data_IF_398831582363
#
_entry.id   IF_398831582363
#
_cell.length_a   1.000
_cell.length_b   1.000
_cell.length_c   1.000
_cell.angle_alpha   90.00
_cell.angle_beta   90.00
_cell.angle_gamma   90.00
#
_symmetry.space_group_name_H-M   'P 1'
#
loop_
_entity.id
_entity.type
_entity.pdbx_description
1 polymer ?
#
# COMPACT_ATOMS: atom_id res chain seq x y z
N UNK A 1 -84.85 80.16 10.96
CA UNK A 1 -83.76 79.81 11.61
C UNK A 1 -82.79 78.99 11.07
N UNK A 2 -83.35 77.69 10.40
CA UNK A 2 -82.63 76.77 9.50
C UNK A 2 -81.46 76.77 7.86
N UNK A 3 -81.74 78.21 7.65
CA UNK A 3 -80.89 78.77 6.51
C UNK A 3 -79.61 78.68 7.19
N UNK A 4 -79.46 79.91 7.87
CA UNK A 4 -77.70 79.60 8.66
C UNK A 4 -77.31 78.23 9.42
N UNK A 5 -77.77 77.47 9.55
CA UNK A 5 -77.45 76.16 10.39
C UNK A 5 -76.85 75.38 9.34
N UNK A 6 -77.47 75.51 8.64
CA UNK A 6 -77.27 74.53 6.60
C UNK A 6 -75.97 75.39 6.71
N UNK A 7 -75.63 76.95 6.25
CA UNK A 7 -74.16 77.60 6.11
C UNK A 7 -73.46 76.92 6.70
N UNK A 8 -73.58 77.36 7.59
CA UNK A 8 -72.45 76.68 9.00
C UNK A 8 -71.57 75.12 8.73
N UNK A 9 -72.63 74.32 8.54
CA UNK A 9 -72.04 72.75 7.95
C UNK A 9 -71.48 72.63 6.74
N UNK A 10 -72.03 73.75 5.82
CA UNK A 10 -71.19 73.49 4.45
C UNK A 10 -70.02 73.98 4.88
N UNK A 11 -69.48 75.41 5.46
CA UNK A 11 -68.13 75.60 5.80
C UNK A 11 -67.78 75.11 6.64
N UNK A 12 -68.12 74.23 7.52
CA UNK A 12 -67.22 73.69 8.27
C UNK A 12 -66.95 72.12 7.78
N UNK A 13 -67.76 71.46 6.93
CA UNK A 13 -67.42 70.60 5.62
C UNK A 13 -65.72 70.77 4.98
N UNK A 14 -66.53 71.92 4.35
CA UNK A 14 -65.41 72.41 3.12
C UNK A 14 -64.08 72.41 4.23
N UNK A 15 -63.77 73.32 4.79
CA UNK A 15 -62.68 73.46 5.81
C UNK A 15 -61.93 72.26 6.19
N UNK A 16 -62.79 71.27 6.80
CA UNK A 16 -62.40 70.09 7.58
C UNK A 16 -61.90 69.30 5.86
N UNK A 17 -62.19 68.95 4.45
CA UNK A 17 -62.00 68.64 3.53
C UNK A 17 -60.53 68.98 3.15
N UNK A 18 -60.52 70.27 3.47
CA UNK A 18 -59.18 71.47 2.93
C UNK A 18 -57.69 70.42 3.73
N UNK A 19 -58.33 70.42 5.08
CA UNK A 19 -57.41 69.82 5.85
C UNK A 19 -56.86 68.64 6.10
N UNK A 20 -57.75 67.87 5.46
CA UNK A 20 -57.55 66.63 5.25
C UNK A 20 -56.82 66.56 4.27
N UNK A 21 -57.39 67.36 2.46
CA UNK A 21 -56.32 67.12 1.26
C UNK A 21 -54.81 67.87 1.73
N UNK A 22 -54.58 68.57 2.58
CA UNK A 22 -53.15 69.18 2.80
C UNK A 22 -52.01 68.42 3.74
N UNK A 23 -53.05 67.52 4.82
CA UNK A 23 -52.03 66.55 5.71
C UNK A 23 -51.85 65.01 5.02
N UNK A 24 -52.82 65.06 3.58
CA UNK A 24 -52.78 63.75 2.86
C UNK A 24 -51.42 63.97 1.62
N UNK A 25 -51.67 65.24 1.19
CA UNK A 25 -50.14 65.85 0.33
C UNK A 25 -48.84 66.05 1.19
N UNK A 26 -48.87 66.00 2.32
CA UNK A 26 -47.62 66.06 3.31
C UNK A 26 -46.92 65.05 3.75
N UNK A 27 -48.37 64.18 4.10
CA UNK A 27 -47.51 62.57 3.97
C UNK A 27 -46.90 62.05 3.06
N UNK A 28 -47.59 61.96 1.39
CA UNK A 28 -47.29 61.90 0.69
C UNK A 28 -45.44 62.14 0.01
N UNK A 29 -45.30 63.70 0.53
CA UNK A 29 -43.97 64.39 0.16
C UNK A 29 -43.04 63.41 1.11
N UNK A 30 -43.27 63.07 2.92
CA UNK A 30 -42.57 62.60 3.47
C UNK A 30 -42.14 60.86 3.03
N UNK A 31 -43.54 60.21 2.29
CA UNK A 31 -42.95 59.37 1.63
C UNK A 31 -42.05 59.18 0.74
N UNK A 32 -42.09 60.20 -0.09
CA UNK A 32 -41.57 60.13 -1.38
C UNK A 32 -39.88 60.70 -1.13
N UNK A 33 -39.48 61.33 -0.11
CA UNK A 33 -38.06 61.96 0.12
C UNK A 33 -37.96 60.89 0.75
N UNK A 34 -38.22 59.63 1.63
CA UNK A 34 -37.90 58.55 2.40
C UNK A 34 -37.92 57.28 1.46
N UNK A 35 -38.41 57.61 0.39
CA UNK A 35 -38.41 56.41 -1.01
C UNK A 35 -37.10 56.78 -1.80
N UNK A 36 -36.95 58.04 -2.32
CA UNK A 36 -35.54 58.34 -2.67
C UNK A 36 -34.50 58.72 -1.77
N UNK A 37 -33.96 58.79 -0.87
CA UNK A 37 -32.86 58.50 0.48
C UNK A 37 -32.86 56.90 0.04
N UNK A 38 -33.57 55.72 0.13
CA UNK A 38 -33.77 54.64 0.09
C UNK A 38 -32.97 54.33 -1.44
N UNK A 39 -33.34 54.62 -2.28
CA UNK A 39 -33.15 54.39 -3.72
C UNK A 39 -31.53 54.80 -3.67
N UNK A 40 -30.84 55.88 -3.21
CA UNK A 40 -29.77 56.41 -3.08
C UNK A 40 -28.67 55.19 -2.18
N UNK A 41 -29.21 54.41 -1.71
CA UNK A 41 -29.14 54.01 -0.72
C UNK A 41 -28.65 52.36 -1.14
N UNK A 42 -29.60 52.43 -2.55
CA UNK A 42 -29.65 50.97 -3.18
C UNK A 42 -28.87 50.81 -4.29
N UNK A 43 -28.49 52.36 -4.58
CA UNK A 43 -27.73 52.12 -6.08
C UNK A 43 -26.50 52.28 -4.99
N UNK A 44 -25.54 53.29 -4.00
CA UNK A 44 -24.38 53.37 -3.16
C UNK A 44 -24.47 51.79 -3.33
N UNK A 45 -25.20 50.80 -2.74
CA UNK A 45 -24.87 49.30 -2.04
C UNK A 45 -24.82 48.47 -3.65
N UNK A 46 -25.62 48.84 -4.50
CA UNK A 46 -25.34 48.14 -5.84
C UNK A 46 -23.79 48.39 -6.79
N UNK A 47 -23.67 49.81 -6.43
CA UNK A 47 -22.20 50.32 -7.08
C UNK A 47 -21.60 49.41 -6.51
N UNK A 48 -21.45 49.36 -4.96
CA UNK A 48 -20.17 48.42 -4.48
C UNK A 48 -20.36 46.71 -4.59
N UNK A 49 -21.29 46.25 -4.90
CA UNK A 49 -21.51 44.89 -5.22
C UNK A 49 -20.88 45.01 -6.37
N UNK A 50 -20.92 45.70 -7.64
CA UNK A 50 -20.45 45.94 -8.71
C UNK A 50 -19.21 46.08 -9.05
N UNK A 51 -18.34 46.99 -7.82
CA UNK A 51 -16.93 46.98 -7.43
C UNK A 51 -16.38 45.99 -7.32
N UNK A 52 -17.26 45.01 -6.48
CA UNK A 52 -16.55 43.68 -5.44
C UNK A 52 -16.49 42.78 -6.42
N UNK A 53 -17.62 42.77 -7.46
CA UNK A 53 -18.13 41.49 -8.52
C UNK A 53 -17.37 42.07 -9.55
N UNK A 54 -17.12 43.34 -9.92
CA UNK A 54 -16.53 43.33 -11.49
C UNK A 54 -14.60 42.42 -11.10
N UNK A 55 -14.64 41.96 -11.66
CA UNK A 55 -13.05 41.37 -13.11
C UNK A 55 -11.85 40.93 -11.75
N UNK A 56 -11.53 41.77 -10.58
CA UNK A 56 -10.39 41.43 -9.91
C UNK A 56 -10.35 40.30 -9.15
N UNK A 57 -11.57 40.12 -8.63
CA UNK A 57 -11.08 38.89 -7.30
C UNK A 57 -11.54 37.57 -7.89
N UNK A 58 -12.89 37.65 -9.44
CA UNK A 58 -12.96 36.70 -9.97
C UNK A 58 -11.87 36.35 -11.46
N UNK A 59 -11.56 37.57 -11.59
CA UNK A 59 -10.13 36.79 -12.57
C UNK A 59 -9.07 36.17 -11.42
N UNK A 60 -8.46 36.87 -10.17
CA UNK A 60 -7.71 35.98 -9.27
C UNK A 60 -8.28 34.57 -8.91
N UNK A 61 -9.25 34.30 -8.57
CA UNK A 61 -9.94 32.99 -8.31
C UNK A 61 -10.23 32.15 -9.69
N UNK A 62 -10.06 32.48 -10.82
CA UNK A 62 -9.93 31.95 -12.14
C UNK A 62 -8.73 32.01 -12.50
N UNK A 63 -7.81 32.44 -12.23
CA UNK A 63 -6.12 32.20 -11.82
C UNK A 63 -5.77 31.08 -11.59
N UNK A 64 -6.01 31.06 -9.87
CA UNK A 64 -6.27 30.55 -9.01
C UNK A 64 -6.70 28.72 -9.37
N UNK A 65 -8.35 28.74 -10.01
CA UNK A 65 -8.51 27.42 -10.35
C UNK A 65 -7.70 26.72 -11.50
N UNK A 66 -6.95 28.04 -12.43
CA UNK A 66 -6.17 27.32 -13.58
C UNK A 66 -4.59 26.68 -13.04
N UNK A 67 -4.26 27.17 -12.45
CA UNK A 67 -3.37 27.15 -11.57
C UNK A 67 -3.31 26.02 -10.84
N UNK A 68 -4.35 25.52 -10.26
CA UNK A 68 -4.43 24.12 -9.49
C UNK A 68 -5.31 23.28 -10.49
N UNK A 69 -5.87 23.70 -11.52
CA UNK A 69 -5.95 22.23 -12.80
C UNK A 69 -4.74 21.96 -13.20
N UNK A 70 -3.56 22.88 -13.33
CA UNK A 70 -2.42 22.62 -13.97
C UNK A 70 -1.66 21.53 -13.17
N UNK A 71 -1.75 21.93 -11.79
CA UNK A 71 -1.02 21.02 -10.16
C UNK A 71 -1.43 19.96 -10.85
N UNK A 72 -3.19 19.68 -10.66
CA UNK A 72 -3.66 18.36 -10.53
C UNK A 72 -3.09 17.88 -11.98
N UNK A 73 -3.07 17.99 -13.11
CA UNK A 73 -2.32 17.35 -14.52
C UNK A 73 -0.99 17.00 -14.22
N UNK A 74 -0.19 17.74 -13.52
CA UNK A 74 1.12 17.29 -13.21
C UNK A 74 1.19 16.24 -11.98
N UNK A 75 0.65 16.82 -11.51
CA UNK A 75 0.77 15.46 -9.99
C UNK A 75 -0.06 14.19 -10.61
N UNK A 76 -1.20 13.91 -11.41
CA UNK A 76 -1.57 12.84 -11.81
C UNK A 76 -0.42 12.08 -13.18
N UNK A 77 0.21 12.51 -13.82
CA UNK A 77 1.27 12.50 -14.84
C UNK A 77 2.53 12.18 -14.05
N UNK A 78 2.76 12.29 -12.95
CA UNK A 78 4.00 11.91 -11.84
C UNK A 78 3.55 10.71 -11.31
N UNK A 79 1.98 10.50 -10.85
CA UNK A 79 1.40 9.25 -10.31
C UNK A 79 1.78 8.52 -11.42
N UNK A 80 1.30 8.71 -12.45
CA UNK A 80 1.43 7.78 -13.73
C UNK A 80 3.17 7.55 -14.20
N UNK A 81 3.97 8.40 -13.77
CA UNK A 81 5.10 8.13 -14.16
C UNK A 81 5.78 7.03 -12.87
N UNK A 82 5.72 7.48 -11.44
CA UNK A 82 5.68 6.71 -10.17
C UNK A 82 5.41 5.22 -10.46
N UNK A 83 3.76 5.43 -11.05
CA UNK A 83 3.51 3.70 -11.54
C UNK A 83 4.19 2.88 -12.46
N UNK A 84 4.52 3.54 -13.37
CA UNK A 84 5.51 2.72 -14.57
C UNK A 84 6.46 2.21 -14.09
N UNK A 85 7.14 3.25 -12.97
CA UNK A 85 8.67 3.17 -12.86
C UNK A 85 8.26 1.73 -12.09
N UNK A 86 7.67 1.93 -10.72
CA UNK A 86 7.31 0.98 -9.94
C UNK A 86 6.99 -0.66 -10.55
N UNK A 87 6.11 -0.85 -11.82
CA UNK A 87 5.81 -1.51 -12.40
C UNK A 87 7.34 -2.40 -13.21
N UNK A 88 7.72 -1.22 -13.85
CA UNK A 88 9.21 -1.90 -14.46
C UNK A 88 10.25 -2.52 -13.03
N UNK A 89 10.40 -1.75 -12.30
CA UNK A 89 11.26 -1.95 -11.34
C UNK A 89 10.69 -3.59 -10.56
N UNK A 90 9.29 -3.98 -10.33
CA UNK A 90 8.41 -5.31 -9.83
C UNK A 90 9.02 -6.17 -11.04
N UNK A 91 9.07 -5.65 -12.47
CA UNK A 91 8.94 -6.73 -13.80
C UNK A 91 10.39 -6.98 -13.17
N UNK A 92 11.70 -6.59 -13.62
CA UNK A 92 13.09 -6.72 -13.25
C UNK A 92 13.10 -7.19 -12.29
N UNK A 93 12.95 -7.20 -11.12
CA UNK A 93 12.91 -8.18 -9.94
C UNK A 93 12.53 -9.19 -10.19
N UNK A 94 11.27 -9.19 -11.19
CA UNK A 94 10.86 -11.08 -11.43
C UNK A 94 11.80 -11.84 -12.10
N UNK A 95 12.22 -11.12 -13.44
CA UNK A 95 12.67 -11.52 -14.02
C UNK A 95 14.52 -12.08 -13.53
N UNK A 96 15.14 -11.21 -12.91
CA UNK A 96 16.10 -11.96 -11.52
C UNK A 96 15.84 -12.64 -10.91
N UNK A 97 14.55 -13.00 -10.29
CA UNK A 97 14.22 -13.95 -9.31
C UNK A 97 14.09 -15.04 -10.59
N UNK A 98 13.26 -15.02 -11.77
CA UNK A 98 13.73 -16.03 -12.63
C UNK A 98 14.91 -16.56 -13.20
N UNK A 99 15.90 -15.42 -13.03
CA UNK A 99 17.23 -15.55 -13.70
C UNK A 99 17.84 -17.03 -12.39
N UNK A 100 17.83 -16.49 -11.39
CA UNK A 100 18.79 -16.81 -10.14
C UNK A 100 17.81 -18.45 -9.97
N UNK A 101 16.56 -18.43 -10.35
CA UNK A 101 15.92 -19.91 -10.17
C UNK A 101 16.54 -20.74 -11.69
N UNK A 102 16.97 -20.22 -12.69
CA UNK A 102 17.52 -21.06 -13.81
C UNK A 102 18.52 -21.21 -13.50
N UNK A 103 19.45 -20.17 -12.87
CA UNK A 103 20.64 -20.81 -12.74
C UNK A 103 20.80 -21.32 -11.90
N UNK A 104 20.22 -21.56 -10.85
CA UNK A 104 20.05 -22.83 -9.45
C UNK A 104 20.14 -23.62 -10.00
N UNK A 105 18.93 -23.88 -11.16
CA UNK A 105 18.42 -24.89 -11.74
C UNK A 105 19.88 -25.81 -12.64
N UNK A 106 20.33 -25.15 -13.27
CA UNK A 106 21.64 -25.05 -14.13
C UNK A 106 22.57 -25.43 -13.68
N UNK A 107 22.87 -25.54 -12.37
CA UNK A 107 24.26 -25.33 -11.54
C UNK A 107 23.26 -26.45 -10.60
N UNK A 108 22.62 -27.66 -10.91
CA UNK A 108 22.73 -29.21 -10.71
C UNK A 108 24.31 -29.68 -11.22
N UNK A 109 24.82 -30.25 -10.39
CA UNK A 109 25.98 -30.86 -10.29
C UNK A 109 27.00 -30.76 -11.31
N UNK A 110 28.04 -29.77 -11.56
CA UNK A 110 29.02 -30.25 -12.33
C UNK A 110 29.85 -31.51 -12.43
N UNK A 111 29.16 -32.06 -12.72
CA UNK A 111 30.35 -33.27 -12.60
C UNK A 111 31.79 -33.18 -13.47
N UNK A 112 32.36 -32.61 -13.11
CA UNK A 112 34.04 -32.41 -13.56
C UNK A 112 34.21 -33.92 -13.64
N UNK A 113 33.52 -34.27 -15.02
CA UNK A 113 34.25 -35.18 -15.62
C UNK A 113 36.23 -34.93 -16.18
N UNK A 114 36.18 -36.25 -15.28
CA UNK A 114 38.16 -36.35 -15.43
C UNK A 114 38.48 -36.62 -16.55
N UNK A 115 39.18 -35.84 -17.30
CA UNK A 115 39.71 -35.74 -18.66
C UNK A 115 40.98 -36.54 -18.49
N UNK A 116 41.26 -37.76 -18.25
CA UNK A 116 42.22 -38.62 -18.62
C UNK A 116 41.79 -40.21 -19.30
N UNK A 117 41.97 -39.57 -21.07
CA UNK A 117 42.27 -40.03 -21.92
C UNK A 117 43.89 -40.79 -21.84
N UNK A 118 43.61 -41.93 -21.84
CA UNK A 118 44.90 -43.20 -22.37
C UNK A 118 44.24 -44.54 -23.08
N UNK A 119 44.61 -44.11 -24.15
CA UNK A 119 44.79 -45.54 -25.07
C UNK A 119 44.26 -46.70 -25.49
N UNK A 120 43.36 -46.62 -26.68
CA UNK A 120 43.09 -47.42 -27.71
C UNK A 120 43.88 -48.73 -27.83
N UNK A 121 43.00 -50.00 -27.59
CA UNK A 121 43.92 -50.96 -27.55
C UNK A 121 42.67 -52.75 -27.44
N UNK A 122 42.60 -52.95 -28.54
CA UNK A 122 41.76 -53.89 -29.37
C UNK A 122 41.70 -55.40 -28.41
N UNK A 123 40.44 -56.01 -28.85
CA UNK A 123 40.19 -57.71 -28.84
C UNK A 123 39.98 -58.28 -27.53
N UNK A 124 38.47 -59.39 -27.51
CA UNK A 124 38.06 -60.07 -28.37
C UNK A 124 36.49 -60.44 -28.07
N UNK A 125 35.45 -60.46 -29.07
CA UNK A 125 34.16 -61.79 -28.68
C UNK A 125 34.37 -62.66 -27.58
N UNK A 126 33.49 -62.93 -27.27
CA UNK A 126 32.57 -64.02 -27.28
C UNK A 126 31.22 -64.43 -26.15
N UNK A 127 30.11 -64.66 -26.48
CA UNK A 127 29.01 -64.48 -26.09
C UNK A 127 28.59 -66.50 -26.16
N UNK A 128 28.31 -67.24 -25.00
CA UNK A 128 28.18 -68.29 -25.20
C UNK A 128 27.69 -68.64 -23.93
N UNK A 129 26.22 -69.15 -24.00
CA UNK A 129 25.72 -70.32 -23.01
C UNK A 129 25.74 -70.50 -21.39
N UNK A 130 25.04 -70.33 -20.43
CA UNK A 130 23.55 -71.05 -19.97
C UNK A 130 24.27 -71.99 -19.43
N UNK A 131 23.57 -71.97 -17.87
CA UNK A 131 23.02 -73.44 -17.15
C UNK A 131 23.88 -73.08 -15.36
N UNK A 132 22.43 -72.67 -14.76
CA UNK A 132 21.64 -73.12 -14.22
C UNK A 132 22.25 -74.17 -13.11
N UNK A 133 21.64 -73.73 -11.10
CA UNK A 133 21.41 -74.74 -10.04
C UNK A 133 22.92 -75.62 -9.66
N UNK A 134 22.80 -75.70 -8.74
CA UNK A 134 21.95 -75.77 -7.34
C UNK A 134 22.87 -75.66 -5.69
N UNK A 135 22.15 -75.05 -5.07
CA UNK A 135 22.50 -75.90 -3.60
C UNK A 135 23.93 -76.04 -2.88
N UNK A 136 23.97 -75.10 -1.21
CA UNK A 136 24.28 -75.78 -0.12
C UNK A 136 24.40 -74.88 1.12
N UNK A 137 23.90 -74.40 2.06
CA UNK A 137 24.13 -74.21 3.41
C UNK A 137 25.32 -73.42 4.07
N UNK A 138 25.44 -72.43 4.50
CA UNK A 138 25.70 -72.12 5.94
C UNK A 138 24.82 -70.71 6.64
N UNK A 139 24.38 -71.01 7.43
CA UNK A 139 24.03 -69.99 8.83
C UNK A 139 24.80 -69.31 9.30
N UNK A 140 24.22 -68.03 9.92
CA UNK A 140 24.43 -67.09 11.02
C UNK A 140 25.09 -65.81 11.08
N UNK A 141 24.28 -65.03 11.37
CA UNK A 141 24.42 -63.35 12.43
C UNK A 141 25.30 -62.17 11.44
N UNK A 142 24.39 -61.54 11.53
CA UNK A 142 24.96 -60.02 11.64
C UNK A 142 25.56 -59.54 10.88
N UNK A 143 25.41 -58.36 9.86
CA UNK A 143 25.61 -57.34 9.02
C UNK A 143 25.19 -56.27 9.54
N UNK A 144 24.80 -55.00 9.90
CA UNK A 144 24.91 -53.91 10.18
C UNK A 144 26.16 -53.45 9.77
N UNK A 145 26.36 -52.26 8.94
CA UNK A 145 27.44 -51.01 8.99
C UNK A 145 27.39 -51.16 6.81
N UNK A 146 27.09 -50.20 6.64
CA UNK A 146 27.60 -48.83 5.20
C UNK A 146 26.02 -49.12 4.23
N UNK A 147 25.39 -48.67 4.46
CA UNK A 147 24.19 -48.33 3.96
C UNK A 147 24.70 -46.44 3.40
N UNK A 148 25.12 -46.48 2.15
CA UNK A 148 25.10 -45.42 1.54
C UNK A 148 24.26 -44.01 1.69
N UNK A 149 24.43 -43.60 2.67
CA UNK A 149 23.58 -42.51 3.27
C UNK A 149 24.32 -41.33 3.28
N UNK A 150 24.16 -40.56 1.72
CA UNK A 150 24.81 -38.87 1.70
C UNK A 150 24.18 -37.90 0.77
N UNK A 151 23.68 -38.23 -0.28
CA UNK A 151 24.13 -37.74 -2.15
C UNK A 151 22.73 -37.75 -2.45
N UNK A 152 21.85 -38.78 -2.09
CA UNK A 152 20.28 -38.91 -2.93
C UNK A 152 19.22 -38.11 -2.47
N UNK A 153 19.19 -37.96 -0.63
CA UNK A 153 18.50 -37.63 0.54
C UNK A 153 18.32 -35.65 0.29
N UNK A 154 19.58 -35.18 -0.09
CA UNK A 154 19.77 -34.09 0.09
C UNK A 154 18.97 -33.31 -1.16
N UNK A 155 19.24 -33.71 -2.42
CA UNK A 155 18.29 -33.38 -4.03
C UNK A 155 17.03 -33.72 -3.79
N UNK A 156 16.86 -34.33 -2.98
CA UNK A 156 15.01 -34.80 -3.19
C UNK A 156 13.98 -33.65 -1.56
N UNK A 157 15.09 -33.49 -0.82
CA UNK A 157 14.62 -32.66 0.45
C UNK A 157 14.23 -31.27 -0.22
N UNK A 158 15.42 -30.73 -1.10
CA UNK A 158 15.42 -29.41 -1.06
C UNK A 158 14.84 -29.25 -2.65
N UNK A 159 14.20 -30.04 -3.29
CA UNK A 159 13.17 -30.06 -4.43
C UNK A 159 12.29 -29.82 -3.76
N UNK A 160 11.33 -30.76 -2.60
CA UNK A 160 10.41 -30.87 -2.13
C UNK A 160 10.30 -29.74 -1.98
N UNK A 161 11.22 -28.97 -1.03
CA UNK A 161 11.32 -27.46 0.08
C UNK A 161 10.69 -26.62 -1.00
N UNK A 162 11.59 -26.65 -1.93
CA UNK A 162 11.40 -25.76 -3.00
C UNK A 162 9.73 -25.52 -3.68
N UNK A 163 8.92 -26.56 -3.81
CA UNK A 163 8.00 -26.51 -4.59
C UNK A 163 6.76 -26.90 -3.43
N UNK A 164 7.06 -27.12 -2.38
CA UNK A 164 5.90 -26.11 -1.03
C UNK A 164 6.22 -24.78 -0.68
N UNK A 165 7.66 -24.35 -0.91
CA UNK A 165 7.41 -22.90 -0.06
C UNK A 165 6.37 -22.32 -2.09
N UNK A 166 6.55 -22.72 -3.11
CA UNK A 166 6.22 -22.17 -4.44
C UNK A 166 4.32 -22.29 -4.09
N UNK A 167 4.17 -23.10 -3.80
CA UNK A 167 2.84 -23.37 -3.46
C UNK A 167 2.24 -22.55 -2.22
N UNK A 168 2.96 -22.35 -1.54
CA UNK A 168 2.47 -21.38 -0.38
C UNK A 168 2.68 -20.05 -0.94
N UNK A 169 3.57 -19.60 -1.35
CA UNK A 169 3.63 -18.81 -2.26
C UNK A 169 2.48 -17.88 -3.48
N UNK A 170 1.87 -19.37 -4.22
CA UNK A 170 1.08 -19.01 -5.13
C UNK A 170 -0.22 -18.89 -4.68
N UNK A 171 -0.51 -19.31 -3.46
CA UNK A 171 -1.37 -18.65 -2.94
C UNK A 171 -1.67 -17.61 -2.21
N UNK A 172 -0.81 -17.18 -1.69
CA UNK A 172 -0.46 -16.21 -1.36
C UNK A 172 -0.67 -14.73 -2.46
N UNK A 173 0.05 -15.28 -3.77
CA UNK A 173 -0.23 -14.16 -4.85
C UNK A 173 -1.75 -14.36 -5.49
N UNK A 174 -2.65 -15.35 -5.38
CA UNK A 174 -4.20 -15.33 -5.68
C UNK A 174 -4.68 -14.80 -4.50
N UNK A 175 -4.34 -13.99 -3.52
CA UNK A 175 -5.04 -13.78 -2.30
C UNK A 175 -5.74 -14.78 -1.41
N UNK A 176 -5.35 -15.64 -1.47
CA UNK A 176 -6.05 -16.72 -0.58
C UNK A 176 -4.76 -16.70 0.64
N UNK A 177 -5.51 -15.90 1.34
CA UNK A 177 -4.48 -15.34 2.38
C UNK A 177 -4.19 -16.51 3.51
N UNK A 178 -5.43 -17.05 3.93
CA UNK A 178 -5.71 -18.11 4.81
C UNK A 178 -5.42 -19.34 4.67
N UNK A 179 -5.34 -20.13 3.52
CA UNK A 179 -4.81 -21.45 2.80
C UNK A 179 -3.07 -20.91 2.97
N UNK A 180 -2.97 -19.70 2.31
CA UNK A 180 -1.56 -19.24 2.56
C UNK A 180 -0.19 -19.67 3.67
N UNK A 181 -1.38 -18.96 4.75
CA UNK A 181 -0.77 -18.73 6.44
C UNK A 181 -0.73 -20.34 6.37
N UNK A 182 -1.56 -21.12 6.38
CA UNK A 182 -1.59 -22.80 6.73
C UNK A 182 -0.35 -23.45 6.15
N UNK A 183 0.00 -23.36 4.72
CA UNK A 183 0.69 -23.27 3.78
C UNK A 183 2.46 -23.63 4.53
N UNK A 184 2.14 -21.69 4.57
CA UNK A 184 3.69 -21.42 5.00
C UNK A 184 4.22 -22.21 6.89
N UNK A 185 2.97 -22.37 7.25
CA UNK A 185 3.14 -22.83 8.56
C UNK A 185 4.02 -24.50 8.64
N UNK A 186 3.37 -24.91 7.70
CA UNK A 186 3.68 -26.65 7.23
C UNK A 186 4.75 -26.32 6.57
N UNK A 187 5.16 -25.71 5.68
CA UNK A 187 6.63 -25.81 5.60
C UNK A 187 7.45 -25.45 6.36
N UNK A 188 7.27 -24.12 7.51
CA UNK A 188 8.21 -24.27 8.54
C UNK A 188 8.26 -24.81 9.15
N UNK A 189 7.27 -26.27 9.17
CA UNK A 189 7.22 -27.18 10.55
C UNK A 189 8.39 -27.99 10.16
N UNK A 190 8.40 -28.62 8.25
CA UNK A 190 8.80 -29.67 7.62
C UNK A 190 9.86 -29.27 6.94
N UNK A 191 10.47 -27.80 6.78
CA UNK A 191 11.62 -27.34 5.96
C UNK A 191 12.23 -26.09 6.88
N UNK A 192 12.04 -26.09 8.17
CA UNK A 192 12.79 -24.86 9.23
C UNK A 192 14.19 -24.88 8.49
N UNK A 193 15.13 -25.46 8.04
CA UNK A 193 16.65 -25.51 7.70
C UNK A 193 16.63 -24.78 6.26
N UNK A 194 15.70 -24.88 5.55
CA UNK A 194 15.88 -24.39 4.11
C UNK A 194 15.96 -23.17 3.59
N UNK A 195 16.51 -23.06 2.60
CA UNK A 195 16.87 -21.88 2.11
C UNK A 195 16.39 -20.82 2.11
N UNK A 196 14.71 -21.43 1.86
CA UNK A 196 13.40 -20.16 1.70
C UNK A 196 13.09 -20.31 2.63
N UNK A 197 13.20 -20.56 4.11
CA UNK A 197 12.68 -20.46 5.73
C UNK A 197 12.61 -19.27 5.87
N UNK A 198 13.72 -18.18 5.77
CA UNK A 198 13.66 -16.91 6.07
C UNK A 198 12.60 -15.75 5.20
N UNK A 199 12.65 -16.34 4.15
CA UNK A 199 10.91 -15.87 3.11
C UNK A 199 10.24 -16.40 3.28
N UNK A 200 9.96 -17.48 3.55
CA UNK A 200 8.62 -18.25 4.03
C UNK A 200 7.94 -17.74 5.44
N UNK A 201 8.70 -17.60 6.18
CA UNK A 201 8.83 -16.96 7.74
C UNK A 201 7.93 -15.32 7.57
N UNK A 202 8.63 -14.83 6.45
CA UNK A 202 8.43 -13.14 5.98
C UNK A 202 7.22 -13.24 5.57
N UNK A 203 6.73 -13.91 4.85
CA UNK A 203 5.70 -14.15 3.49
C UNK A 203 4.64 -14.53 4.47
N UNK A 204 4.56 -15.31 5.75
CA UNK A 204 3.40 -15.86 6.98
C UNK A 204 3.27 -14.37 7.48
N UNK A 205 4.53 -13.91 7.64
CA UNK A 205 4.16 -12.52 8.18
C UNK A 205 2.97 -11.57 7.78
N UNK A 206 3.44 -11.32 6.60
CA UNK A 206 2.83 -10.69 5.68
C UNK A 206 1.29 -11.71 5.24
N UNK A 207 1.18 -12.19 4.84
CA UNK A 207 -0.08 -12.47 4.97
C UNK A 207 -1.31 -12.38 6.14
N UNK A 208 -0.12 -12.43 7.41
CA UNK A 208 -1.22 -12.53 8.70
C UNK A 208 -1.15 -10.83 8.56
N UNK A 209 -0.43 -10.16 8.21
CA UNK A 209 -0.62 -8.61 7.81
C UNK A 209 -1.74 -7.96 7.38
N UNK A 210 -1.27 -8.36 6.04
CA UNK A 210 -3.16 -8.44 4.96
C UNK A 210 -4.44 -8.52 5.49
N UNK A 211 -3.95 -9.41 5.77
CA UNK A 211 -5.68 -10.57 6.68
C UNK A 211 -5.96 -9.72 7.99
N UNK A 212 -5.22 -8.35 8.30
CA UNK A 212 -5.57 -7.72 9.96
C UNK A 212 -5.64 -8.64 10.88
N UNK A 213 -4.50 -9.64 11.02
CA UNK A 213 -4.38 -10.38 12.50
C UNK A 213 -2.67 -9.58 12.67
N UNK A 214 -3.02 -8.89 13.37
CA UNK A 214 -1.83 -7.99 13.54
C UNK A 214 -0.63 -8.28 14.23
N UNK A 215 -1.73 -9.33 15.25
CA UNK A 215 -0.91 -9.53 16.68
C UNK A 215 0.04 -10.73 16.30
N UNK A 216 -0.29 -11.65 15.11
CA UNK A 216 0.36 -12.80 14.57
C UNK A 216 1.26 -12.28 13.61
N UNK A 217 1.15 -11.08 12.85
CA UNK A 217 1.82 -10.22 11.87
C UNK A 217 3.16 -9.88 12.82
N UNK A 218 2.67 -9.92 13.67
CA UNK A 218 3.77 -9.02 14.73
C UNK A 218 4.87 -9.91 15.06
N UNK A 219 4.31 -11.24 15.63
CA UNK A 219 4.95 -12.48 16.26
C UNK A 219 5.69 -13.00 15.07
N UNK A 220 5.28 -13.23 13.74
CA UNK A 220 6.14 -13.63 12.64
C UNK A 220 7.06 -12.75 12.00
N UNK A 221 7.20 -11.58 12.08
CA UNK A 221 7.79 -10.85 11.68
C UNK A 221 9.20 -10.83 12.56
N UNK A 222 8.92 -10.50 13.92
CA UNK A 222 9.73 -10.52 15.31
C UNK A 222 10.63 -12.08 15.12
N UNK A 223 9.96 -13.07 14.61
CA UNK A 223 10.70 -14.55 14.45
C UNK A 223 11.84 -14.21 12.97
N UNK A 224 11.35 -13.54 12.32
CA UNK A 224 12.48 -13.02 10.78
C UNK A 224 13.54 -12.31 11.62
N UNK A 225 13.45 -11.66 12.25
CA UNK A 225 14.57 -10.29 12.88
C UNK A 225 15.38 -11.32 13.61
N UNK A 226 14.91 -12.53 14.51
CA UNK A 226 15.41 -13.26 15.35
C UNK A 226 16.10 -14.29 15.01
N UNK A 227 15.21 -14.91 14.57
CA UNK A 227 15.72 -16.60 14.07
C UNK A 227 16.94 -16.51 12.55
N UNK A 228 16.48 -15.85 11.85
CA UNK A 228 17.03 -15.36 10.38
C UNK A 228 17.72 -13.89 10.38
N UNK A 229 18.81 -13.55 11.54
CA UNK A 229 19.25 -12.23 11.55
C UNK A 229 20.06 -12.24 10.46
N UNK A 230 20.88 -12.89 9.55
CA UNK A 230 21.93 -12.46 8.48
C UNK A 230 20.60 -12.37 6.77
N UNK A 231 19.15 -13.05 7.06
CA UNK A 231 18.50 -13.01 5.89
C UNK A 231 18.42 -11.50 5.37
N UNK A 232 18.45 -11.67 3.51
CA UNK A 232 17.84 -10.23 3.25
C UNK A 232 16.46 -9.52 3.74
N UNK A 233 15.91 -10.25 3.95
CA UNK A 233 14.27 -10.19 5.01
C UNK A 233 14.11 -9.22 5.92
N UNK A 234 15.47 -8.80 6.55
CA UNK A 234 15.30 -8.51 7.88
C UNK A 234 15.22 -7.16 7.88
N UNK A 235 15.94 -6.43 7.06
CA UNK A 235 15.51 -4.92 6.58
C UNK A 235 14.04 -4.53 6.59
N UNK A 236 13.75 -5.49 5.96
CA UNK A 236 11.94 -5.58 5.08
C UNK A 236 11.12 -5.44 6.22
N UNK A 237 11.72 -6.80 7.35
CA UNK A 237 10.55 -7.18 8.39
C UNK A 237 10.77 -6.58 9.94
N UNK A 238 11.79 -5.75 10.19
CA UNK A 238 11.72 -4.45 10.76
C UNK A 238 11.40 -2.81 10.67
N UNK A 239 10.85 -3.07 9.11
CA UNK A 239 9.95 -1.81 8.78
C UNK A 239 8.41 -1.97 9.16
N UNK A 240 8.17 -3.73 8.43
CA UNK A 240 7.03 -3.87 8.82
C UNK A 240 6.25 -4.28 9.91
N UNK A 241 7.56 -4.82 11.00
CA UNK A 241 7.22 -4.49 12.57
C UNK A 241 6.72 -3.12 12.72
N UNK A 242 7.35 -2.03 12.62
CA UNK A 242 6.99 -0.65 12.96
C UNK A 242 5.80 -0.02 12.36
N UNK A 243 5.30 -1.20 11.25
CA UNK A 243 3.93 -0.65 10.78
C UNK A 243 2.99 -1.90 11.51
N UNK A 244 3.31 -2.82 11.97
CA UNK A 244 2.57 -3.56 12.58
C UNK A 244 1.99 -2.49 14.15
N UNK A 245 2.68 -2.25 14.59
CA UNK A 245 2.79 -1.48 16.14
C UNK A 245 1.59 -0.58 15.63
N UNK A 246 2.14 0.23 14.31
CA UNK A 246 1.17 1.34 13.90
C UNK A 246 -0.60 1.15 14.23
N UNK A 247 -0.40 -0.31 12.98
CA UNK A 247 -2.10 -0.48 13.30
C UNK A 247 -2.49 -0.99 14.45
N UNK A 248 -2.15 -1.64 15.19
CA UNK A 248 -2.11 -2.01 16.30
C UNK A 248 -2.19 -0.87 17.64
N UNK A 249 -1.99 0.49 17.21
CA UNK A 249 -2.04 1.54 17.90
C UNK A 249 -1.26 1.69 19.08
N UNK A 250 -0.28 1.42 18.73
CA UNK A 250 1.20 1.02 19.62
C UNK A 250 2.21 2.20 18.75
N UNK A 251 1.81 3.68 18.73
CA UNK A 251 2.68 4.56 18.50
C UNK A 251 3.90 4.68 18.51
N UNK A 252 3.67 4.52 20.12
CA UNK A 252 5.52 4.58 20.62
C UNK A 252 6.43 3.79 20.13
N UNK A 253 5.51 2.45 20.30
CA UNK A 253 6.44 1.32 19.43
C UNK A 253 7.06 1.42 18.32
N UNK A 254 6.14 1.79 17.64
CA UNK A 254 6.06 2.36 15.74
C UNK A 254 7.07 3.35 15.55
N UNK A 255 7.24 4.22 16.23
CA UNK A 255 8.11 5.07 16.47
C UNK A 255 9.39 4.97 16.92
N UNK A 256 9.64 4.18 18.14
CA UNK A 256 10.87 3.70 17.97
C UNK A 256 11.64 3.13 17.12
N UNK A 257 11.03 1.97 16.62
CA UNK A 257 11.05 0.85 15.76
C UNK A 257 11.43 1.82 14.42
N UNK A 258 11.22 2.19 13.64
CA UNK A 258 10.86 2.98 12.76
C UNK A 258 12.10 3.82 12.71
N UNK A 259 12.64 4.32 13.75
CA UNK A 259 13.58 5.76 14.08
C UNK A 259 15.04 4.93 14.00
N UNK A 260 14.49 3.44 15.06
CA UNK A 260 15.77 2.88 15.31
C UNK A 260 16.22 1.93 13.69
N UNK A 261 15.24 1.95 12.82
CA UNK A 261 15.68 0.81 11.52
C UNK A 261 16.20 1.95 10.56
N UNK A 262 16.03 3.51 10.83
CA UNK A 262 16.60 4.69 10.17
C UNK A 262 17.87 4.79 10.67
N UNK A 263 18.16 4.72 11.47
CA UNK A 263 19.67 4.92 12.50
C UNK A 263 20.34 3.37 11.38
N UNK A 264 19.83 2.17 11.52
CA UNK A 264 20.39 1.37 11.25
C UNK A 264 21.05 0.59 9.89
N UNK A 265 20.45 1.18 8.54
CA UNK A 265 19.99 0.85 7.41
C UNK A 265 20.09 2.45 6.92
N UNK A 266 20.94 3.57 6.90
CA UNK A 266 20.48 5.15 6.53
C UNK A 266 21.05 4.54 4.71
N UNK A 267 20.17 5.36 4.11
CA UNK A 267 20.81 5.69 2.54
C UNK A 267 19.73 4.34 2.21
N UNK A 268 18.76 4.17 2.63
CA UNK A 268 18.07 2.57 2.27
C UNK A 268 16.97 3.26 1.82
N UNK A 269 16.02 2.26 0.68
CA UNK A 269 14.60 2.32 0.73
C UNK A 269 13.63 2.08 1.91
N UNK A 270 13.96 1.16 2.97
CA UNK A 270 13.05 0.50 4.12
C UNK A 270 13.46 2.27 4.77
N UNK A 271 14.91 3.20 5.14
CA UNK A 271 14.78 4.32 5.91
C UNK A 271 13.86 4.82 5.38
N UNK A 272 14.10 5.10 4.23
CA UNK A 272 12.90 6.76 3.46
C UNK A 272 11.56 6.14 3.81
N UNK A 273 11.20 4.74 3.50
CA UNK A 273 9.70 4.72 3.88
C UNK A 273 8.95 4.32 5.52
N UNK A 274 10.29 4.64 6.34
CA UNK A 274 10.07 4.40 7.64
C UNK A 274 9.99 6.00 7.65
N UNK A 275 10.73 7.05 7.30
CA UNK A 275 10.92 8.52 7.57
C UNK A 275 9.11 8.70 7.22
N UNK A 276 8.36 8.44 5.86
CA UNK A 276 7.72 8.54 5.21
C UNK A 276 6.04 8.22 6.71
N UNK A 277 6.24 7.22 6.98
CA UNK A 277 5.52 6.44 8.32
C UNK A 277 5.50 7.55 9.23
N UNK A 278 6.39 7.56 9.51
CA UNK A 278 6.97 8.97 11.05
C UNK A 278 6.74 9.93 10.28
N UNK A 279 6.48 11.02 9.46
CA UNK A 279 5.99 11.96 9.29
C UNK A 279 4.53 11.59 8.93
N UNK A 280 4.06 11.00 8.56
CA UNK A 280 2.39 10.42 8.71
C UNK A 280 1.68 10.81 9.84
N UNK A 281 2.60 9.74 10.73
CA UNK A 281 2.32 9.66 12.33
C UNK A 281 2.40 10.72 12.90
N UNK A 282 2.95 11.50 12.62
CA UNK A 282 3.42 13.38 12.90
C UNK A 282 2.24 14.16 12.60
N UNK A 283 1.41 13.91 11.45
CA UNK A 283 0.57 14.90 10.93
C UNK A 283 -0.59 14.19 11.97
N UNK A 284 -0.70 13.08 12.38
CA UNK A 284 -1.91 12.37 12.86
C UNK A 284 -2.27 12.86 14.30
N UNK A 285 -0.74 13.38 14.62
CA UNK A 285 -1.00 13.67 16.15
C UNK A 285 -0.38 12.65 17.07
N UNK A 286 0.20 11.62 16.43
CA UNK A 286 0.75 10.22 17.06
C UNK A 286 1.95 10.60 17.34
#
# INVERSE_FOLDING_TARGET
MERKLRMKCKLFGSRLLVTLVLMQVSTMAAAHKANNERLDTMDARMQRVERVANSEALVNLSQRINVLQREIQQLRGENEQLTHELNTLKSRQREQYLDIDRRLQASGPVSMSDSRSASEGVLLDNNAANQVQTSGDINNSNHQVATTSGTIVSNSASNDAAQDYKTAFTLLKQGKYDDSIVAFNGFLQTHSQSKYASNAQYWLAEANYVSKRYPQALSEFTKVIEQYPASSKVADAKLKLGFTHYELGQYEESRIELTRLRAQFPNSSVASLAQQRLDRMAREGH
#
